data_IF_609391483116
#
_entry.id   IF_609391483116
#
_cell.length_a   1.000
_cell.length_b   1.000
_cell.length_c   1.000
_cell.angle_alpha   90.00
_cell.angle_beta   90.00
_cell.angle_gamma   90.00
#
_symmetry.space_group_name_H-M   'P 1'
#
loop_
_entity.id
_entity.type
_entity.pdbx_description
1 polymer ?
#
# COMPACT_ATOMS: atom_id res chain seq x y z
N UNK A 1 -2.18 9.82 -16.97
CA UNK A 1 -2.92 9.31 -15.65
C UNK A 1 -2.11 7.97 -16.10
N UNK A 2 -1.66 7.16 -14.25
CA UNK A 2 -1.05 6.06 -14.15
C UNK A 2 -2.32 4.91 -14.32
N UNK A 3 -1.75 3.96 -14.52
CA UNK A 3 -2.26 2.76 -14.79
C UNK A 3 -2.92 2.18 -13.38
N UNK A 4 -3.61 0.86 -13.37
CA UNK A 4 -4.05 0.38 -11.66
C UNK A 4 -2.87 -0.23 -11.01
N UNK A 5 -1.66 -0.94 -11.68
CA UNK A 5 -1.09 -1.72 -11.54
C UNK A 5 0.53 -0.97 -11.27
N UNK A 6 0.22 0.40 -11.51
CA UNK A 6 1.08 1.37 -11.53
C UNK A 6 0.85 1.86 -9.95
N UNK A 7 0.01 2.43 -9.98
CA UNK A 7 -0.61 2.69 -8.22
C UNK A 7 -0.29 1.85 -7.50
N UNK A 8 -0.45 0.56 -7.56
CA UNK A 8 -0.22 -0.96 -6.73
C UNK A 8 1.50 -1.06 -6.17
N UNK A 9 2.27 -0.96 -7.66
CA UNK A 9 3.54 -0.93 -6.94
C UNK A 9 4.34 -0.04 -6.51
N UNK A 10 3.14 1.38 -6.34
CA UNK A 10 3.81 2.66 -5.17
C UNK A 10 3.33 1.96 -4.02
N UNK A 11 2.01 1.40 -3.94
CA UNK A 11 1.20 1.01 -2.71
C UNK A 11 2.70 -0.44 -2.09
N UNK A 12 2.86 -1.20 -2.55
CA UNK A 12 3.88 -2.06 -2.39
C UNK A 12 5.18 -1.54 -1.31
N UNK A 13 5.46 -0.77 -2.80
CA UNK A 13 7.32 0.07 -2.09
C UNK A 13 7.21 0.89 -0.65
N UNK A 14 5.69 1.86 -0.95
CA UNK A 14 5.84 2.51 0.51
C UNK A 14 5.22 1.35 1.59
N UNK A 15 4.66 0.42 1.61
CA UNK A 15 4.48 -0.52 2.51
C UNK A 15 5.45 -1.40 3.02
N UNK A 16 6.83 -1.84 1.89
CA UNK A 16 8.03 -1.97 2.54
C UNK A 16 9.02 -1.41 2.79
N UNK A 17 8.84 0.10 2.67
CA UNK A 17 9.54 0.90 3.32
C UNK A 17 9.02 1.39 4.58
N UNK A 18 7.92 1.54 5.09
CA UNK A 18 7.67 1.92 6.26
C UNK A 18 7.45 0.32 6.66
N UNK A 19 7.53 -0.82 5.90
CA UNK A 19 8.06 -2.24 7.20
C UNK A 19 9.87 -1.93 7.79
N UNK A 20 10.52 -1.07 7.34
CA UNK A 20 12.04 -1.59 6.69
C UNK A 20 12.61 -0.38 7.80
N UNK A 21 10.98 0.42 7.99
CA UNK A 21 11.60 2.27 9.19
C UNK A 21 12.06 2.37 10.36
N UNK A 22 12.39 2.76 11.19
CA UNK A 22 13.00 2.82 12.38
C UNK A 22 12.00 4.13 13.23
N UNK A 23 12.33 4.77 12.62
CA UNK A 23 11.74 6.04 13.00
C UNK A 23 9.88 6.01 12.67
N UNK A 24 9.07 5.93 13.87
CA UNK A 24 8.04 6.10 13.93
C UNK A 24 6.72 6.90 12.97
N UNK A 25 7.36 8.34 13.18
CA UNK A 25 6.88 9.40 12.15
C UNK A 25 6.98 8.66 10.80
N UNK A 26 8.24 8.72 10.10
CA UNK A 26 8.39 8.24 8.62
C UNK A 26 7.63 7.24 8.76
N UNK A 27 7.44 5.63 9.35
CA UNK A 27 6.73 4.87 9.29
C UNK A 27 5.22 5.01 9.50
N UNK A 28 4.72 6.26 9.80
CA UNK A 28 3.38 6.76 9.50
C UNK A 28 3.22 7.73 8.48
N UNK A 29 3.85 8.28 7.90
CA UNK A 29 3.97 9.19 6.80
C UNK A 29 3.92 8.01 5.43
N UNK A 30 4.90 6.81 5.57
CA UNK A 30 4.85 5.96 4.68
C UNK A 30 3.73 5.57 3.94
N UNK A 31 2.85 4.73 4.98
CA UNK A 31 1.92 4.05 5.65
C UNK A 31 0.70 5.08 4.74
N UNK A 32 0.52 5.89 5.74
CA UNK A 32 -0.66 7.14 4.99
C UNK A 32 -0.55 7.36 3.64
N UNK A 33 0.98 7.71 2.56
CA UNK A 33 1.38 7.33 1.28
C UNK A 33 0.85 5.95 0.37
N UNK A 34 1.27 5.04 1.42
CA UNK A 34 0.74 3.86 0.25
C UNK A 34 -1.09 4.17 0.68
N UNK A 35 -1.52 4.15 1.43
CA UNK A 35 -3.28 4.55 1.75
C UNK A 35 -3.65 5.18 0.50
N UNK A 36 -2.74 6.44 0.08
CA UNK A 36 -3.31 7.47 -1.06
C UNK A 36 -3.52 6.61 -2.00
N UNK A 37 -2.00 5.75 -2.37
CA UNK A 37 -1.70 5.33 -3.82
C UNK A 37 -2.71 4.11 -3.93
N UNK A 38 -3.47 3.53 -2.97
CA UNK A 38 -4.63 2.35 -2.78
C UNK A 38 -5.62 3.16 -3.41
N UNK A 39 -5.97 4.38 -2.94
CA UNK A 39 -7.50 5.33 -3.27
C UNK A 39 -7.26 5.28 -4.32
N UNK A 40 -6.02 5.88 -5.36
CA UNK A 40 -6.23 5.78 -6.50
C UNK A 40 -6.18 4.71 -7.85
N UNK A 41 -5.54 3.86 -7.36
CA UNK A 41 -5.75 2.63 -7.55
C UNK A 41 -7.38 2.34 -7.68
N UNK A 42 -8.12 2.14 -6.74
CA UNK A 42 -9.28 1.30 -6.50
C UNK A 42 -10.33 2.37 -7.60
N UNK A 43 -10.62 4.02 -7.43
CA UNK A 43 -10.89 4.82 -8.47
C UNK A 43 -10.88 4.59 -9.74
N UNK A 44 -9.12 4.24 -9.91
CA UNK A 44 -8.51 3.94 -11.26
C UNK A 44 -9.29 1.97 -11.83
N UNK A 45 -9.17 1.26 -10.91
CA UNK A 45 -9.97 -0.11 -11.29
C UNK A 45 -11.83 0.77 -11.53
N UNK A 46 -12.55 1.36 -10.94
CA UNK A 46 -13.58 1.70 -10.71
C UNK A 46 -14.04 2.54 -12.46
N UNK A 47 -13.08 3.21 -12.66
CA UNK A 47 -13.39 4.12 -13.63
C UNK A 47 -13.41 2.68 -14.75
N UNK A 48 -12.44 1.48 -14.70
CA UNK A 48 -12.13 0.86 -15.62
C UNK A 48 -13.21 -0.50 -15.75
N UNK A 49 -14.41 0.03 -14.71
CA UNK A 49 -15.27 -1.17 -14.23
C UNK A 49 -14.32 -2.65 -14.01
N UNK A 50 -13.30 -2.79 -13.82
CA UNK A 50 -12.62 -3.52 -12.73
C UNK A 50 -12.96 -4.15 -11.64
N UNK A 51 -12.72 -5.37 -11.18
CA UNK A 51 -12.73 -5.90 -9.73
C UNK A 51 -12.03 -5.13 -8.77
N UNK A 52 -13.01 -5.26 -7.63
CA UNK A 52 -12.47 -3.96 -6.49
C UNK A 52 -10.74 -4.73 -6.35
N UNK A 53 -9.78 -3.94 -5.56
CA UNK A 53 -8.54 -4.72 -5.25
C UNK A 53 -8.67 -5.61 -3.86
N UNK A 54 -8.46 -7.00 -3.94
CA UNK A 54 -8.98 -7.92 -3.13
C UNK A 54 -7.34 -7.75 -2.47
N UNK A 55 -6.64 -6.65 -2.48
CA UNK A 55 -5.15 -6.67 -1.76
C UNK A 55 -5.24 -6.30 -0.03
N UNK A 56 -4.94 -6.96 1.01
CA UNK A 56 -5.31 -6.60 2.19
C UNK A 56 -4.50 -4.95 2.69
N UNK A 57 -5.32 -4.28 3.26
CA UNK A 57 -5.24 -2.66 4.17
C UNK A 57 -4.26 -2.61 4.46
N UNK A 58 -3.35 -4.14 5.28
CA UNK A 58 -2.64 -3.55 6.11
C UNK A 58 -1.86 -5.31 5.76
N UNK A 59 -1.05 -5.44 4.97
CA UNK A 59 -0.16 -6.57 5.49
C UNK A 59 0.35 -6.15 7.19
N UNK A 60 -0.38 -7.11 7.80
CA UNK A 60 0.28 -7.19 9.18
C UNK A 60 1.82 -7.21 9.44
N UNK A 61 2.62 -6.66 10.71
CA UNK A 61 3.82 -6.64 10.63
C UNK A 61 3.93 -8.34 10.80
N UNK A 62 4.45 -8.83 10.02
CA UNK A 62 4.67 -10.27 10.19
C UNK A 62 5.55 -10.16 11.76
N UNK A 63 4.69 -10.54 12.59
CA UNK A 63 5.40 -10.92 13.51
C UNK A 63 5.89 -12.28 13.60
N UNK A 64 7.51 -11.96 13.10
CA UNK A 64 8.64 -13.07 13.18
C UNK A 64 8.89 -13.40 14.36
N UNK A 65 7.68 -14.14 14.92
CA UNK A 65 8.08 -14.74 16.53
C UNK A 65 8.64 -15.81 16.11
N UNK A 66 10.04 -15.34 16.79
CA UNK A 66 10.98 -16.08 16.59
C UNK A 66 10.76 -16.45 18.19
N UNK A 67 10.57 -17.74 18.36
CA UNK A 67 10.21 -18.40 19.75
C UNK A 67 11.36 -19.58 19.39
#
# INVERSE_FOLDING_TARGET
MKLVAEYLEQVINFERMAAEATDPTLKALLKEQAAAYRKLAEKRAAELNLPPLNVPAVIPPQDDGVS
#
